data_IF_348895288209
#
_entry.id   IF_348895288209
#
_cell.length_a   1.000
_cell.length_b   1.000
_cell.length_c   1.000
_cell.angle_alpha   90.00
_cell.angle_beta   90.00
_cell.angle_gamma   90.00
#
_symmetry.space_group_name_H-M   'P 1'
#
loop_
_entity.id
_entity.type
_entity.pdbx_description
1 polymer ?
#
# COMPACT_ATOMS: atom_id res chain seq x y z
N UNK A 1 5.95 15.19 -6.05
CA UNK A 1 6.63 13.55 -5.35
C UNK A 1 6.17 12.72 -6.33
N UNK A 2 7.13 11.47 -6.86
CA UNK A 2 6.69 10.21 -7.01
C UNK A 2 5.74 9.87 -6.03
N UNK A 3 4.46 9.02 -6.37
CA UNK A 3 3.68 8.02 -5.96
C UNK A 3 4.63 7.13 -4.64
N UNK A 4 5.25 6.85 -5.04
CA UNK A 4 6.22 5.26 -4.02
C UNK A 4 7.07 5.91 -3.36
N UNK A 5 7.70 7.51 -3.25
CA UNK A 5 9.08 7.74 -2.45
C UNK A 5 8.83 7.81 -1.37
N UNK A 6 7.72 8.28 -0.47
CA UNK A 6 7.62 7.49 0.47
C UNK A 6 7.69 6.62 1.07
N UNK A 7 7.70 5.36 0.63
CA UNK A 7 7.61 4.12 0.99
C UNK A 7 8.81 3.46 0.11
N UNK A 8 10.14 4.24 -0.46
CA UNK A 8 10.80 3.59 -1.14
C UNK A 8 12.17 3.07 0.11
N UNK A 9 12.59 2.08 0.25
CA UNK A 9 13.42 1.38 1.10
C UNK A 9 12.61 1.59 2.72
N UNK A 10 11.56 1.64 2.30
CA UNK A 10 10.65 1.64 3.71
C UNK A 10 11.14 -0.36 4.35
N UNK A 11 11.16 0.11 5.56
CA UNK A 11 11.22 -1.60 5.79
C UNK A 11 9.34 -2.29 5.96
N UNK A 12 9.13 -3.58 5.52
CA UNK A 12 7.72 -3.70 5.31
C UNK A 12 7.63 -4.84 7.07
N UNK A 13 6.65 -4.10 7.52
CA UNK A 13 6.63 -4.21 9.18
C UNK A 13 5.15 -5.41 8.78
N UNK A 14 4.49 -5.13 8.34
CA UNK A 14 3.27 -6.30 8.38
C UNK A 14 2.14 -6.30 6.72
N UNK A 15 1.84 -7.42 6.26
CA UNK A 15 0.64 -7.61 5.00
C UNK A 15 -0.60 -7.92 5.43
N UNK A 16 -1.75 -7.41 5.13
CA UNK A 16 -3.04 -7.65 5.15
C UNK A 16 -3.31 -8.20 3.94
N UNK A 17 -3.97 -9.08 4.04
CA UNK A 17 -4.42 -10.02 3.00
C UNK A 17 -5.23 -10.81 3.18
N UNK A 18 -6.79 -10.77 2.96
CA UNK A 18 -7.15 -9.66 2.67
C UNK A 18 -7.40 -8.41 3.64
N UNK A 19 -7.22 -7.44 2.79
CA UNK A 19 -7.09 -6.12 3.71
C UNK A 19 -9.17 -6.02 4.02
N UNK A 20 -9.51 -4.51 4.65
CA UNK A 20 -10.83 -4.08 4.90
C UNK A 20 -11.25 -4.30 3.65
N UNK A 21 -11.17 -4.14 2.68
CA UNK A 21 -11.79 -3.46 1.34
C UNK A 21 -11.37 -4.73 0.70
N UNK A 22 -11.45 -5.78 0.94
CA UNK A 22 -10.69 -7.33 0.03
C UNK A 22 -9.76 -6.97 -0.82
N UNK A 23 -8.47 -6.07 -0.69
CA UNK A 23 -7.61 -5.99 -1.49
C UNK A 23 -6.17 -6.78 -0.60
N UNK A 24 -5.19 -5.97 -0.97
CA UNK A 24 -3.90 -6.07 -0.22
C UNK A 24 -3.42 -4.96 0.09
N UNK A 25 -3.17 -5.05 1.73
CA UNK A 25 -2.41 -3.40 2.68
C UNK A 25 -0.84 -3.37 2.77
N UNK A 26 0.00 -2.77 2.72
CA UNK A 26 1.12 -3.17 2.65
C UNK A 26 1.71 -2.28 3.78
N UNK A 27 1.75 -2.23 4.72
CA UNK A 27 2.53 -1.32 6.27
C UNK A 27 3.96 -1.55 6.44
N UNK A 28 4.09 -0.36 6.15
CA UNK A 28 5.41 -0.01 6.50
C UNK A 28 6.11 0.80 7.78
N UNK A 29 7.03 0.73 8.30
CA UNK A 29 7.71 1.90 9.11
C UNK A 29 7.35 2.90 9.12
N UNK A 30 7.11 3.63 9.99
CA UNK A 30 6.54 5.00 10.10
C UNK A 30 5.51 5.08 9.80
N UNK A 31 4.41 4.29 9.96
CA UNK A 31 2.97 4.41 9.46
C UNK A 31 2.37 5.01 8.08
N UNK A 32 3.24 3.89 7.46
CA UNK A 32 2.87 4.10 5.83
C UNK A 32 2.30 3.59 5.53
N UNK A 33 1.27 3.28 4.49
CA UNK A 33 0.58 2.60 3.74
C UNK A 33 0.31 2.20 2.20
N UNK A 34 0.63 1.19 1.80
CA UNK A 34 0.06 0.70 0.42
C UNK A 34 -1.18 0.10 0.10
N UNK A 35 -2.38 0.59 -0.32
CA UNK A 35 -3.33 -0.17 -0.51
C UNK A 35 -3.18 -0.73 -2.60
N UNK A 36 -3.58 -1.84 -2.24
CA UNK A 36 -3.16 -2.56 -3.66
C UNK A 36 -4.60 -3.26 -3.71
N UNK A 37 -5.39 -3.14 -5.24
CA UNK A 37 -6.82 -3.61 -5.32
C UNK A 37 -6.92 -3.78 -6.39
N UNK A 38 -7.70 -4.78 -6.81
CA UNK A 38 -7.99 -4.70 -8.11
C UNK A 38 -9.03 -4.23 -8.89
N UNK A 39 -9.20 -3.15 -9.71
CA UNK A 39 -10.15 -2.16 -10.14
C UNK A 39 -10.15 -2.66 -11.44
N UNK A 40 -11.51 -3.06 -12.52
CA UNK A 40 -11.52 -3.56 -13.77
C UNK A 40 -10.25 -4.67 -14.29
N UNK A 41 -10.16 -5.30 -14.06
CA UNK A 41 -8.69 -6.36 -13.71
C UNK A 41 -7.58 -5.46 -13.93
N UNK A 42 -7.33 -4.65 -13.31
CA UNK A 42 -5.91 -3.67 -13.96
C UNK A 42 -5.88 -3.86 -11.99
N UNK A 43 -4.35 -3.38 -12.06
CA UNK A 43 -3.70 -3.26 -10.20
C UNK A 43 -3.77 -2.00 -10.26
N UNK A 44 -4.68 -1.38 -9.21
CA UNK A 44 -4.40 0.07 -8.55
C UNK A 44 -4.26 -0.07 -7.82
N UNK A 45 -3.42 0.99 -7.48
CA UNK A 45 -2.13 1.12 -5.96
C UNK A 45 -3.03 2.46 -5.31
N UNK A 46 -2.75 3.01 -4.18
CA UNK A 46 -3.26 4.01 -3.34
C UNK A 46 -2.14 4.03 -2.49
N UNK A 47 -1.22 5.15 -2.51
CA UNK A 47 -0.63 5.74 -1.52
C UNK A 47 -0.60 6.78 -0.36
N UNK A 48 -1.25 6.69 0.78
CA UNK A 48 -1.52 7.95 1.79
C UNK A 48 -0.14 8.25 2.44
N UNK A 49 0.15 9.27 2.08
CA UNK A 49 1.48 10.11 2.37
C UNK A 49 0.27 11.02 3.93
N UNK A 50 1.22 10.58 4.91
CA UNK A 50 0.32 11.76 6.09
C UNK A 50 0.49 13.47 5.84
#
# INVERSE_FOLDING_TARGET
MAKFDAIRMADLTEVQDPDKDGGITLVFKDNKFLHIKIEDGKLVTESIPE
#
